data_IF_863305292273
#
_entry.id   IF_863305292273
#
_cell.length_a   1.000
_cell.length_b   1.000
_cell.length_c   1.000
_cell.angle_alpha   90.00
_cell.angle_beta   90.00
_cell.angle_gamma   90.00
#
_symmetry.space_group_name_H-M   'P 1'
#
loop_
_entity.id
_entity.type
_entity.pdbx_description
1 polymer ?
#
# COMPACT_ATOMS: atom_id res chain seq x y z
N UNK A 1 -4.05 12.29 15.97
CA UNK A 1 -6.12 12.36 15.94
C UNK A 1 -6.67 11.74 14.86
N UNK A 2 -6.37 10.99 13.63
CA UNK A 2 -6.52 9.84 12.83
C UNK A 2 -6.47 8.65 13.41
N UNK A 3 -5.07 8.54 14.05
CA UNK A 3 -5.12 7.23 14.72
C UNK A 3 -5.94 6.63 15.43
N UNK A 4 -6.09 8.10 16.53
CA UNK A 4 -7.40 7.72 17.77
C UNK A 4 -8.98 7.39 17.27
N UNK A 5 -9.25 8.40 16.12
CA UNK A 5 -10.37 8.12 15.26
C UNK A 5 -10.73 6.16 14.78
N UNK A 6 -9.60 6.10 14.14
CA UNK A 6 -9.51 4.54 13.20
C UNK A 6 -9.82 3.30 14.86
N UNK A 7 -9.11 3.66 16.11
CA UNK A 7 -9.08 2.96 17.03
C UNK A 7 -10.50 2.90 17.30
N UNK A 8 -10.89 3.72 17.77
CA UNK A 8 -12.68 4.13 18.37
C UNK A 8 -13.49 3.55 17.46
N UNK A 9 -13.32 3.53 15.99
CA UNK A 9 -14.26 3.03 15.35
C UNK A 9 -14.34 1.35 15.05
N UNK A 10 -13.04 0.90 15.20
CA UNK A 10 -12.66 -0.60 15.07
C UNK A 10 -13.27 -1.47 16.28
N UNK A 11 -12.97 -0.15 17.47
CA UNK A 11 -13.75 -0.63 19.11
C UNK A 11 -15.55 -0.35 18.97
N UNK A 12 -15.98 0.43 17.86
CA UNK A 12 -17.15 0.19 17.99
C UNK A 12 -17.85 -0.59 16.80
N UNK A 13 -17.30 -1.22 15.63
CA UNK A 13 -17.39 -2.54 14.92
C UNK A 13 -17.31 -3.85 15.90
N UNK A 14 -16.42 -4.08 16.77
CA UNK A 14 -16.24 -4.87 17.58
C UNK A 14 -17.30 -5.54 18.57
N UNK A 15 -17.95 -4.41 19.41
CA UNK A 15 -19.00 -4.10 20.44
C UNK A 15 -20.40 -4.65 19.59
N UNK A 16 -20.00 -3.92 18.47
CA UNK A 16 -21.57 -4.40 17.39
C UNK A 16 -21.90 -5.62 17.03
N UNK A 17 -20.48 -6.05 16.46
CA UNK A 17 -20.55 -7.72 16.12
C UNK A 17 -20.32 -8.42 17.44
N UNK A 18 -19.65 -8.68 18.55
CA UNK A 18 -20.18 -8.99 19.97
C UNK A 18 -21.26 -8.92 20.32
N UNK A 19 -22.23 -7.96 20.28
CA UNK A 19 -23.59 -7.86 20.87
C UNK A 19 -24.54 -8.25 19.02
N UNK A 20 -24.06 -9.22 18.25
CA UNK A 20 -24.66 -9.87 17.36
C UNK A 20 -25.12 -8.51 16.22
N UNK A 21 -25.12 -7.43 16.40
CA UNK A 21 -25.90 -6.76 15.55
C UNK A 21 -25.55 -6.66 14.23
N UNK A 22 -24.10 -6.69 14.23
CA UNK A 22 -23.37 -6.78 12.56
C UNK A 22 -21.92 -7.11 12.62
N UNK A 23 -22.19 -8.34 11.82
CA UNK A 23 -21.07 -8.97 11.48
C UNK A 23 -19.96 -8.34 10.82
N UNK A 24 -18.68 -8.58 11.45
CA UNK A 24 -17.47 -7.25 10.77
C UNK A 24 -16.35 -8.10 10.65
N UNK A 25 -15.51 -8.51 9.45
CA UNK A 25 -14.62 -8.34 8.76
C UNK A 25 -13.61 -7.29 8.41
N UNK A 26 -12.50 -7.02 8.84
CA UNK A 26 -11.47 -5.98 8.97
C UNK A 26 -10.38 -6.49 8.17
N UNK A 27 -9.88 -5.98 7.45
CA UNK A 27 -9.09 -6.61 6.31
C UNK A 27 -7.58 -5.16 6.53
N UNK A 28 -7.07 -5.42 6.98
CA UNK A 28 -5.84 -4.52 7.00
C UNK A 28 -4.59 -4.50 5.87
N UNK A 29 -4.57 -3.46 5.55
CA UNK A 29 -2.99 -3.66 4.38
C UNK A 29 -2.15 -2.38 4.77
N UNK A 30 -1.35 -2.63 4.35
CA UNK A 30 0.29 -1.74 3.83
C UNK A 30 -0.37 -0.15 3.01
N UNK A 31 0.58 0.49 2.47
CA UNK A 31 0.58 1.15 1.13
C UNK A 31 0.11 0.96 -0.02
N UNK A 32 -1.20 1.48 -0.96
CA UNK A 32 -1.10 0.97 -1.76
C UNK A 32 -0.50 1.47 -3.02
N UNK A 33 -0.32 0.23 -3.59
CA UNK A 33 0.30 0.48 -5.15
C UNK A 33 -0.69 -0.44 -5.75
N UNK A 34 -0.74 -0.33 -7.37
CA UNK A 34 -1.17 -0.99 -8.65
C UNK A 34 -2.29 -0.65 -8.96
N UNK A 35 -3.27 -0.93 -9.68
CA UNK A 35 -4.53 -0.79 -10.05
C UNK A 35 -4.61 0.69 -10.96
N UNK A 36 -6.03 0.83 -11.32
CA UNK A 36 -6.71 1.64 -11.86
C UNK A 36 -7.00 2.94 -10.88
N UNK A 37 -6.84 2.69 -9.96
CA UNK A 37 -6.99 4.20 -8.99
C UNK A 37 -5.85 5.15 -8.37
N UNK A 38 -6.18 6.53 -8.58
CA UNK A 38 -5.46 7.12 -8.12
C UNK A 38 -5.13 7.79 -6.51
N UNK A 39 -4.57 7.96 -6.10
CA UNK A 39 -4.57 9.02 -4.64
C UNK A 39 -3.33 8.26 -4.27
N UNK A 40 -2.68 7.02 -4.12
CA UNK A 40 -1.96 6.23 -3.29
C UNK A 40 -0.41 7.22 -2.85
N UNK A 41 0.21 6.78 -2.14
CA UNK A 41 1.67 7.31 -2.14
C UNK A 41 2.37 7.25 -3.40
N UNK A 42 2.20 5.80 -3.92
CA UNK A 42 2.52 5.54 -4.90
C UNK A 42 2.92 6.47 -6.50
N UNK A 43 1.14 7.05 -6.72
CA UNK A 43 0.98 7.31 -8.17
C UNK A 43 1.79 8.93 -7.76
N UNK A 44 1.46 9.63 -6.57
CA UNK A 44 1.50 10.75 -6.20
C UNK A 44 2.97 11.00 -5.63
N UNK A 45 3.68 9.96 -5.65
CA UNK A 45 4.69 10.65 -5.09
C UNK A 45 6.09 9.95 -5.38
N UNK A 46 6.47 8.09 -4.87
CA UNK A 46 7.15 7.36 -5.76
C UNK A 46 7.50 7.75 -7.36
N UNK A 47 6.21 7.12 -8.08
CA UNK A 47 6.36 7.30 -9.72
C UNK A 47 5.70 8.51 -9.98
N UNK A 48 5.47 9.93 -9.17
CA UNK A 48 5.13 11.06 -9.97
C UNK A 48 6.21 11.34 -11.01
N UNK A 49 7.55 10.68 -11.22
CA UNK A 49 8.77 11.69 -11.49
C UNK A 49 9.96 10.30 -12.44
N UNK A 50 8.95 9.65 -12.63
CA UNK A 50 9.60 8.40 -12.84
C UNK A 50 9.83 8.37 -14.59
N UNK A 51 9.02 9.21 -15.32
CA UNK A 51 9.03 9.22 -16.91
C UNK A 51 10.07 10.49 -16.62
N UNK A 52 10.64 11.03 -15.64
CA UNK A 52 11.82 12.52 -16.11
C UNK A 52 12.84 11.18 -15.53
N UNK A 53 12.82 10.10 -15.03
CA UNK A 53 13.81 9.11 -14.89
C UNK A 53 14.60 9.70 -12.98
N UNK A 54 13.20 10.01 -12.57
CA UNK A 54 13.37 10.05 -10.98
C UNK A 54 12.68 9.58 -10.19
N UNK A 55 13.25 8.55 -9.14
CA UNK A 55 12.28 8.04 -7.93
C UNK A 55 12.75 8.57 -6.92
N UNK A 56 11.28 9.15 -6.38
CA UNK A 56 11.10 10.06 -4.88
C UNK A 56 11.04 9.25 -3.76
N UNK A 57 11.83 8.88 -3.26
CA UNK A 57 11.84 8.38 -1.49
C UNK A 57 10.89 8.81 -0.64
N UNK A 58 9.79 8.66 -0.04
CA UNK A 58 8.82 9.56 0.96
C UNK A 58 9.53 9.45 2.16
N UNK A 59 10.29 8.53 2.33
CA UNK A 59 11.18 8.30 3.97
C UNK A 59 12.52 7.98 3.45
N UNK A 60 13.51 6.91 4.58
CA UNK A 60 14.68 6.57 4.31
C UNK A 60 14.70 5.33 4.11
N UNK A 61 15.37 4.94 2.75
CA UNK A 61 15.24 4.62 1.62
C UNK A 61 15.33 2.95 1.98
N UNK A 62 16.18 2.94 3.00
CA UNK A 62 15.90 1.61 4.15
C UNK A 62 15.92 1.03 5.06
N UNK A 63 14.05 1.56 5.02
CA UNK A 63 13.70 1.25 6.04
C UNK A 63 12.13 0.15 5.01
N UNK A 64 11.68 -0.80 5.97
CA UNK A 64 11.19 -1.76 5.12
C UNK A 64 9.69 -0.81 5.44
N UNK A 65 8.93 -1.03 4.36
CA UNK A 65 7.78 -0.46 4.33
C UNK A 65 6.65 -1.96 4.12
N UNK A 66 5.52 -1.59 4.75
CA UNK A 66 4.40 -2.84 3.91
C UNK A 66 3.58 -1.91 2.61
N UNK A 67 3.61 -2.59 1.60
CA UNK A 67 3.14 -2.61 0.18
C UNK A 67 1.94 -3.26 -0.10
N UNK A 68 0.65 -2.86 -0.21
CA UNK A 68 -0.30 -3.78 -0.26
C UNK A 68 -0.26 -3.57 -2.03
N UNK A 69 -0.70 -4.57 -3.05
CA UNK A 69 -0.45 -4.81 -4.51
C UNK A 69 -2.42 -4.69 -4.47
N UNK A 70 -2.82 -3.64 -4.84
CA UNK A 70 -4.38 -3.47 -4.98
C UNK A 70 -4.99 -4.80 -5.57
N UNK A 71 -4.91 -5.32 -6.87
CA UNK A 71 -5.06 -6.29 -7.35
C UNK A 71 -5.11 -7.39 -6.30
N UNK A 72 -4.07 -8.08 -5.83
CA UNK A 72 -4.16 -8.91 -4.98
C UNK A 72 -4.72 -8.80 -3.55
N UNK A 73 -5.09 -7.48 -3.17
CA UNK A 73 -5.65 -6.94 -1.97
C UNK A 73 -7.13 -7.28 -2.27
N UNK A 74 -7.75 -6.73 -3.20
CA UNK A 74 -9.02 -6.92 -3.99
C UNK A 74 -9.41 -8.75 -4.20
N UNK A 75 -8.59 -9.36 -4.68
CA UNK A 75 -8.35 -10.66 -4.30
C UNK A 75 -8.82 -11.74 -3.38
N UNK A 76 -7.92 -10.92 -2.44
CA UNK A 76 -8.19 -11.33 -0.65
C UNK A 76 -9.38 -11.33 -0.60
N UNK A 77 -9.84 -9.41 -0.69
CA UNK A 77 -11.55 -9.41 0.16
C UNK A 77 -12.32 -10.11 -0.83
N UNK A 78 -12.39 -10.59 -1.96
CA UNK A 78 -13.08 -11.95 -2.88
C UNK A 78 -13.14 -13.31 -1.89
N UNK A 79 -11.91 -13.67 -2.05
CA UNK A 79 -11.69 -14.65 -1.16
C UNK A 79 -12.31 -14.92 0.38
N UNK A 80 -12.37 -13.60 1.32
CA UNK A 80 -12.62 -13.69 2.53
C UNK A 80 -14.27 -13.63 1.93
N UNK A 81 -15.19 -13.02 1.16
CA UNK A 81 -16.04 -12.94 1.05
C UNK A 81 -17.14 -14.45 0.47
N UNK A 82 -16.31 -15.20 -0.36
CA UNK A 82 -16.26 -16.77 -0.54
C UNK A 82 -16.27 -17.98 0.89
N UNK A 83 -15.63 -17.62 1.75
CA UNK A 83 -15.45 -18.64 3.12
C UNK A 83 -15.98 -17.79 4.12
N UNK A 84 -17.27 -17.17 4.38
CA UNK A 84 -17.82 -16.68 5.01
C UNK A 84 -18.29 -17.43 6.26
N UNK A 85 -18.34 -18.85 5.40
CA UNK A 85 -18.55 -20.21 6.89
C UNK A 85 -17.43 -20.37 7.52
N UNK A 86 -16.22 -19.92 7.32
CA UNK A 86 -15.10 -20.07 8.50
C UNK A 86 -14.54 -18.79 9.23
N UNK A 87 -15.04 -17.54 8.92
CA UNK A 87 -15.11 -16.59 9.85
C UNK A 87 -15.80 -16.34 10.84
N UNK A 88 -15.54 -15.73 12.21
CA UNK A 88 -16.50 -15.49 13.56
C UNK A 88 -17.45 -14.29 12.93
N UNK A 89 -18.10 -13.53 14.09
CA UNK A 89 -18.54 -12.50 13.90
C UNK A 89 -18.12 -11.23 13.77
N UNK A 90 -16.48 -11.58 14.90
CA UNK A 90 -15.40 -10.32 14.87
C UNK A 90 -14.55 -10.94 13.45
N UNK A 91 -13.93 -10.50 13.04
CA UNK A 91 -12.67 -10.94 12.40
C UNK A 91 -11.59 -9.77 11.79
N UNK A 92 -10.33 -9.33 12.84
CA UNK A 92 -9.52 -8.61 12.30
C UNK A 92 -8.25 -9.13 11.92
N UNK A 93 -7.90 -9.20 10.26
CA UNK A 93 -6.55 -9.54 9.81
C UNK A 93 -6.27 -8.82 9.02
N UNK A 94 -4.84 -9.23 8.70
CA UNK A 94 -3.98 -8.36 8.35
C UNK A 94 -3.72 -9.12 7.18
N UNK A 95 -3.19 -8.01 5.95
CA UNK A 95 -2.99 -8.76 4.21
C UNK A 95 -1.26 -8.63 4.24
N UNK A 96 -0.55 -9.34 4.21
CA UNK A 96 0.67 -9.78 4.05
C UNK A 96 0.86 -9.80 2.57
N UNK A 97 1.22 -8.12 1.91
CA UNK A 97 1.51 -7.80 0.98
C UNK A 97 3.27 -7.83 0.81
N UNK A 98 3.78 -6.72 0.51
CA UNK A 98 5.55 -6.88 0.30
C UNK A 98 5.91 -5.98 0.75
N UNK A 99 6.56 -6.19 2.49
CA UNK A 99 7.62 -5.46 3.04
C UNK A 99 8.84 -5.50 2.21
N UNK A 100 9.08 -4.14 2.09
CA UNK A 100 10.10 -3.97 1.23
C UNK A 100 10.56 -2.66 1.42
N UNK A 101 11.97 -2.38 0.83
CA UNK A 101 12.44 -1.32 1.26
C UNK A 101 12.24 0.02 -0.07
N UNK A 102 12.28 0.81 -0.04
CA UNK A 102 12.34 2.25 -1.43
C UNK A 102 13.38 1.75 -2.35
N UNK A 103 14.15 1.53 -1.66
CA UNK A 103 15.29 0.23 -2.65
C UNK A 103 15.15 -0.86 -3.60
N UNK A 104 14.47 -1.85 -3.02
CA UNK A 104 13.70 -2.44 -3.85
C UNK A 104 12.80 -2.12 -4.65
N UNK A 105 11.97 -1.83 -4.57
CA UNK A 105 10.75 -0.65 -5.45
C UNK A 105 11.43 -0.07 -6.04
N UNK A 106 12.40 0.60 -6.10
CA UNK A 106 13.23 1.17 -7.22
C UNK A 106 14.14 0.38 -8.24
N UNK A 107 14.71 -0.89 -7.58
CA UNK A 107 14.92 -1.95 -8.28
C UNK A 107 13.89 -2.72 -9.77
N UNK A 108 13.06 -3.31 -9.40
CA UNK A 108 11.58 -3.90 -9.70
C UNK A 108 11.15 -2.55 -10.65
N UNK A 109 11.19 -1.56 -10.72
CA UNK A 109 10.70 -0.23 -11.51
C UNK A 109 11.81 0.03 -12.64
N UNK A 110 13.06 0.02 -11.94
CA UNK A 110 14.05 0.09 -12.85
C UNK A 110 13.82 -1.11 -14.13
N UNK A 111 13.63 -2.42 -13.40
CA UNK A 111 13.67 -3.53 -14.10
C UNK A 111 12.76 -3.14 -15.24
N UNK A 112 11.25 -2.59 -14.56
CA UNK A 112 10.08 -2.68 -15.69
C UNK A 112 10.52 -1.79 -16.54
N UNK A 113 10.79 -0.62 -16.33
CA UNK A 113 11.35 0.53 -17.54
C UNK A 113 13.02 0.21 -18.28
N UNK A 114 13.33 -0.55 -18.19
CA UNK A 114 14.80 -1.01 -18.54
C UNK A 114 15.74 0.21 -18.46
N UNK A 115 15.88 0.82 -17.71
CA UNK A 115 16.63 1.91 -17.41
C UNK A 115 17.33 2.47 -15.88
N UNK A 116 18.11 2.82 -15.31
CA UNK A 116 18.51 3.24 -14.37
C UNK A 116 17.49 4.87 -13.98
N UNK A 117 17.65 4.76 -12.56
CA UNK A 117 16.47 5.69 -12.01
C UNK A 117 17.29 6.54 -10.45
N UNK A 118 17.22 7.65 -11.16
CA UNK A 118 17.87 8.56 -10.00
C UNK A 118 17.43 8.63 -8.62
N UNK A 119 17.63 8.39 -7.50
CA UNK A 119 17.27 8.06 -6.01
C UNK A 119 17.10 9.86 -5.62
N UNK A 120 16.37 10.04 -5.38
CA UNK A 120 16.15 11.44 -4.64
C UNK A 120 14.72 11.75 -3.45
N UNK A 121 14.46 11.96 -2.81
CA UNK A 121 13.80 11.97 -1.35
C UNK A 121 12.59 13.08 -1.06
N UNK A 122 11.91 12.94 -0.51
CA UNK A 122 10.68 14.37 -0.16
C UNK A 122 10.92 15.00 0.56
N UNK A 123 11.17 16.11 -0.02
CA UNK A 123 11.19 17.33 0.97
C UNK A 123 10.19 17.80 2.02
N UNK A 124 10.68 16.82 3.47
CA UNK A 124 9.83 17.24 4.84
C UNK A 124 9.92 17.99 5.18
N UNK A 125 10.83 19.03 5.16
CA UNK A 125 11.28 20.16 5.61
C UNK A 125 10.56 21.44 5.23
N UNK A 126 9.84 21.47 3.37
CA UNK A 126 9.21 22.29 3.00
C UNK A 126 7.42 21.93 3.68
N UNK A 127 7.14 20.64 3.83
CA UNK A 127 5.95 20.26 4.07
C UNK A 127 5.82 20.79 5.60
N UNK A 128 6.84 20.81 6.65
CA UNK A 128 6.73 21.17 7.53
C UNK A 128 6.41 22.46 7.70
N UNK A 129 7.60 23.46 7.35
CA UNK A 129 7.29 24.55 7.05
C UNK A 129 5.90 25.16 6.02
N UNK A 130 5.33 24.42 5.66
CA UNK A 130 4.09 25.25 5.02
C UNK A 130 3.08 24.24 5.77
N UNK A 131 3.01 23.42 6.99
CA UNK A 131 1.74 22.82 7.54
C UNK A 131 1.00 23.72 7.73
N UNK A 132 1.59 25.11 8.90
CA UNK A 132 0.63 26.34 9.58
C UNK A 132 -0.40 26.73 8.77
N UNK A 133 -0.11 26.89 7.13
CA UNK A 133 -0.64 27.08 6.09
C UNK A 133 -1.81 26.33 5.05
N UNK A 134 -1.01 25.28 5.16
CA UNK A 134 -1.90 23.97 4.32
C UNK A 134 -2.56 22.73 4.93
N UNK A 135 -3.81 23.17 5.22
CA UNK A 135 -4.22 22.25 5.80
C UNK A 135 -3.58 20.43 5.29
N UNK A 136 -3.93 20.31 4.67
CA UNK A 136 -2.98 19.48 4.21
C UNK A 136 -2.10 18.85 4.27
N UNK A 137 -1.36 19.87 4.30
CA UNK A 137 -0.01 19.54 4.02
C UNK A 137 0.51 19.34 5.57
N UNK A 138 -0.40 20.15 6.71
CA UNK A 138 -0.68 19.47 7.98
C UNK A 138 -0.52 17.65 8.85
N UNK A 139 -1.79 17.63 7.62
CA UNK A 139 -2.20 16.41 7.44
C UNK A 139 -1.71 15.11 7.36
N UNK A 140 -0.69 15.53 6.02
CA UNK A 140 0.48 14.80 5.66
C UNK A 140 1.93 14.49 6.85
N UNK A 141 2.11 15.72 7.34
CA UNK A 141 3.18 15.78 8.62
C UNK A 141 2.51 14.85 9.40
N UNK A 142 1.34 15.16 10.25
CA UNK A 142 0.97 14.84 11.10
C UNK A 142 0.82 12.95 10.81
N UNK A 143 0.96 12.36 9.48
CA UNK A 143 0.96 10.59 9.61
C UNK A 143 2.47 10.14 9.00
N UNK A 144 3.52 11.54 9.70
CA UNK A 144 4.69 11.10 8.80
C UNK A 144 5.63 10.01 9.54
N UNK A 145 5.04 10.12 10.56
CA UNK A 145 5.69 8.50 11.44
C UNK A 145 5.13 7.23 10.89
N UNK A 146 4.26 7.03 9.60
CA UNK A 146 4.24 5.99 8.96
C UNK A 146 5.24 5.72 7.93
N UNK A 147 5.80 7.05 7.60
CA UNK A 147 7.28 6.82 6.61
C UNK A 147 8.58 6.72 7.31
N UNK A 148 8.58 7.25 8.81
CA UNK A 148 9.99 6.84 9.45
C UNK A 148 10.14 5.54 10.90
N UNK A 149 9.42 4.79 10.33
CA UNK A 149 9.35 3.47 11.20
C UNK A 149 8.93 2.29 10.27
N UNK A 150 10.28 1.20 10.57
CA UNK A 150 10.24 0.08 9.91
C UNK A 150 8.35 -0.78 10.35
N UNK A 151 7.67 -1.51 9.39
CA UNK A 151 6.87 -1.87 9.76
C UNK A 151 6.38 -3.37 8.61
N UNK A 152 5.78 -4.09 9.22
CA UNK A 152 5.70 -5.73 8.29
C UNK A 152 4.36 -6.05 8.90
N UNK A 153 2.74 -6.40 8.08
CA UNK A 153 2.02 -7.05 8.35
C UNK A 153 2.05 -8.81 7.91
N UNK A 154 1.92 -9.52 8.96
CA UNK A 154 1.68 -11.22 8.72
C UNK A 154 0.39 -11.32 9.35
N UNK A 155 -0.15 -12.36 8.67
CA UNK A 155 -1.54 -13.06 8.98
C UNK A 155 -1.24 -14.70 9.04
N UNK A 156 -1.47 -15.32 9.77
CA UNK A 156 -1.50 -17.30 9.84
C UNK A 156 -3.28 -17.03 9.71
N UNK A 157 -3.79 -16.18 10.58
CA UNK A 157 -5.42 -16.57 10.57
C UNK A 157 -5.85 -15.90 8.97
N UNK A 158 -5.61 -15.23 8.14
CA UNK A 158 -5.78 -15.17 7.18
C UNK A 158 -5.59 -16.55 6.12
N UNK A 159 -4.27 -16.85 5.82
CA UNK A 159 -3.92 -18.44 5.29
C UNK A 159 -4.92 -19.25 6.32
N UNK A 160 -4.96 -19.50 6.75
CA UNK A 160 -6.29 -20.68 7.66
C UNK A 160 -7.55 -20.64 6.89
N UNK A 161 -8.06 -19.05 6.49
CA UNK A 161 -9.62 -19.08 5.86
C UNK A 161 -9.33 -18.99 4.34
N UNK A 162 -8.73 -18.24 3.51
CA UNK A 162 -8.51 -18.50 2.18
C UNK A 162 -7.58 -19.35 1.66
N UNK A 163 -6.51 -20.19 1.95
CA UNK A 163 -5.43 -20.63 1.93
C UNK A 163 -4.64 -20.03 1.25
N UNK A 164 -3.96 -20.14 0.42
CA UNK A 164 -2.59 -19.25 -0.31
C UNK A 164 -2.90 -17.85 -0.30
N UNK A 165 -2.54 -17.30 0.73
CA UNK A 165 -2.56 -15.71 0.39
C UNK A 165 -2.47 -15.00 -1.21
N UNK A 166 -3.15 -14.59 -2.01
CA UNK A 166 -2.51 -13.60 -3.34
C UNK A 166 -1.19 -12.49 -2.98
N UNK A 167 0.04 -13.36 -3.77
CA UNK A 167 0.97 -12.61 -3.63
C UNK A 167 1.55 -12.82 -5.06
N UNK A 168 1.16 -11.24 -6.06
CA UNK A 168 1.70 -10.91 -7.12
C UNK A 168 3.08 -10.75 -6.49
N UNK A 169 4.29 -11.55 -7.54
CA UNK A 169 6.02 -10.95 -7.01
C UNK A 169 5.95 -9.51 -7.62
N UNK A 170 7.03 -9.24 -6.91
CA UNK A 170 7.30 -7.53 -6.76
C UNK A 170 7.42 -7.00 -8.20
N UNK A 171 8.20 -7.26 -8.37
CA UNK A 171 9.34 -7.39 -10.40
C UNK A 171 7.44 -6.88 -10.96
N UNK A 172 6.80 -8.10 -11.12
CA UNK A 172 5.63 -8.22 -11.76
C UNK A 172 4.53 -7.11 -11.33
N UNK A 173 4.33 -6.83 -10.06
CA UNK A 173 3.51 -5.86 -9.45
C UNK A 173 3.74 -4.59 -9.78
N UNK A 174 5.01 -4.13 -9.58
CA UNK A 174 5.33 -2.99 -9.99
C UNK A 174 5.58 -3.05 -11.36
N UNK A 175 5.64 -3.74 -12.11
CA UNK A 175 5.72 -2.98 -13.80
C UNK A 175 3.94 -3.12 -13.86
N UNK A 176 3.14 -3.69 -13.55
CA UNK A 176 1.69 -3.59 -13.64
C UNK A 176 1.27 -2.25 -13.49
N UNK A 177 1.75 -2.00 -12.24
CA UNK A 177 1.39 -0.63 -11.38
C UNK A 177 1.58 0.78 -12.22
N UNK A 178 3.21 0.48 -13.01
CA UNK A 178 3.74 1.69 -13.50
C UNK A 178 2.66 1.66 -14.72
N UNK A 179 2.27 0.80 -15.39
CA UNK A 179 1.41 0.59 -16.67
C UNK A 179 -0.08 1.10 -16.60
N UNK A 180 -0.40 0.81 -15.29
CA UNK A 180 -1.59 1.44 -14.91
C UNK A 180 -1.95 2.83 -14.70
N UNK A 181 -0.63 3.54 -14.25
CA UNK A 181 -0.53 4.97 -14.68
C UNK A 181 -0.36 5.69 -15.66
N UNK A 182 0.35 4.57 -16.83
CA UNK A 182 0.53 5.03 -18.45
C UNK A 182 1.75 5.61 -18.29
N UNK A 183 2.60 4.44 -17.69
CA UNK A 183 4.42 4.88 -17.64
C UNK A 183 4.66 3.36 -18.50
N UNK A 184 5.58 3.79 -20.20
CA UNK A 184 5.63 2.76 -20.98
C UNK A 184 6.50 1.87 -20.29
N UNK A 185 6.43 -0.01 -20.13
CA UNK A 185 7.47 -1.16 -19.37
C UNK A 185 7.69 -1.43 -20.79
N UNK A 186 9.00 -1.97 -20.18
CA UNK A 186 9.64 -2.82 -21.58
C UNK A 186 8.50 -4.38 -21.98
N UNK A 187 7.87 -4.68 -20.93
CA UNK A 187 6.74 -5.80 -21.11
C UNK A 187 5.29 -5.21 -21.86
N UNK A 188 5.31 -3.67 -21.74
CA UNK A 188 3.87 -3.15 -21.78
C UNK A 188 4.31 -2.69 -23.66
N UNK A 189 5.18 -2.46 -23.99
CA UNK A 189 5.67 -2.49 -25.40
C UNK A 189 5.64 -3.25 -26.24
N UNK A 190 5.87 -4.60 -25.51
CA UNK A 190 6.21 -5.99 -26.07
C UNK A 190 4.45 -6.18 -26.57
N UNK A 191 4.06 -5.86 -25.85
CA UNK A 191 2.43 -6.31 -26.08
C UNK A 191 1.61 -5.18 -26.59
N UNK A 192 1.93 -4.48 -26.85
CA UNK A 192 1.08 -3.26 -27.72
C UNK A 192 1.78 -3.07 -29.46
N UNK A 193 2.89 -3.76 -29.73
CA UNK A 193 3.45 -3.81 -30.91
C UNK A 193 3.09 -5.16 -31.63
#
# INVERSE_FOLDING_TARGET
QKGRIRCAMEELFRREADAGRVRTILLRAGDFFGGTGSGSWFDLIVAAKINKGIYTAPGPVDLVHEWAYLPDFAVGFVALARNLDKLGFYEALNFPGHAVTDLQIKAAAEKAIGRPLKMTSMPWWVLRAGSPFVAMWREIVSMSYLRFEPHQLASIRLEGIVGEIPHTPLDQAVAEALGDIGIATVDGVAKAA
#
